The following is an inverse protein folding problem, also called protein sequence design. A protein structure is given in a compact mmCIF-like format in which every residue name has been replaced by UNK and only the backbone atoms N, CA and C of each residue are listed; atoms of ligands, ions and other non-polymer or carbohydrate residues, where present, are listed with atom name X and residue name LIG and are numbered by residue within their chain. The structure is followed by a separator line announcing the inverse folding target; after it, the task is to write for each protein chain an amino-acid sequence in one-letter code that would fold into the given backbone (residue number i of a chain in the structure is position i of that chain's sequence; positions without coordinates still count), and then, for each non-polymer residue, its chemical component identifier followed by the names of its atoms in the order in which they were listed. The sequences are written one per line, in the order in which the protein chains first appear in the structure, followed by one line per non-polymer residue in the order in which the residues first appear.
data_IF_858352994610
#
_entry.id   IF_858352994610
#
_cell.length_a   1.000
_cell.length_b   1.000
_cell.length_c   1.000
_cell.angle_alpha   90.00
_cell.angle_beta   90.00
_cell.angle_gamma   90.00
#
_symmetry.space_group_name_H-M   'P 1'
#
loop_
_entity.id
_entity.type
_entity.pdbx_description
1 polymer ?
#
# COMPACT_ATOMS: atom_id res chain seq x y z
N UNK A 1 11.67 -11.04 9.01
CA UNK A 1 11.42 -9.88 9.44
C UNK A 1 10.31 -8.97 8.91
N UNK A 2 9.99 -8.69 9.87
CA UNK A 2 8.13 -7.32 9.13
C UNK A 2 9.00 -5.80 8.43
N UNK A 3 8.79 -5.46 7.50
CA UNK A 3 9.36 -3.89 7.11
C UNK A 3 8.06 -2.68 6.89
N UNK A 4 8.53 -1.93 7.34
CA UNK A 4 7.41 -0.68 7.12
C UNK A 4 8.22 0.08 6.24
N UNK A 5 7.89 0.83 5.43
CA UNK A 5 8.38 2.46 5.00
C UNK A 5 8.59 3.50 6.12
N UNK A 6 9.83 3.88 5.92
CA UNK A 6 9.83 4.98 6.47
C UNK A 6 8.88 6.43 6.21
N UNK A 7 9.58 7.43 6.89
CA UNK A 7 8.70 8.62 7.31
C UNK A 7 8.95 9.47 5.63
N UNK A 8 10.38 9.33 5.02
CA UNK A 8 10.41 9.97 3.79
C UNK A 8 9.47 9.09 2.75
N UNK A 9 9.77 7.92 2.90
CA UNK A 9 8.51 7.39 1.62
C UNK A 9 7.18 7.40 1.79
N UNK A 10 6.72 7.51 2.81
CA UNK A 10 5.35 7.91 2.85
C UNK A 10 5.30 9.15 2.77
N UNK A 11 6.15 10.77 2.49
CA UNK A 11 5.88 11.71 2.37
C UNK A 11 6.04 12.11 0.95
N UNK A 12 7.03 11.37 0.24
CA UNK A 12 7.19 10.78 -1.19
C UNK A 12 5.51 10.57 -1.54
N UNK A 13 5.24 9.35 -0.91
CA UNK A 13 3.47 8.80 -1.80
C UNK A 13 2.91 10.07 -1.62
N UNK A 14 2.32 10.27 -0.28
CA UNK A 14 1.50 11.75 -0.09
C UNK A 14 1.69 12.64 -1.47
N UNK A 15 2.64 12.96 -1.80
CA UNK A 15 3.12 14.02 -2.83
C UNK A 15 2.61 13.62 -4.24
N UNK A 16 3.31 12.04 -4.64
CA UNK A 16 2.97 11.68 -5.55
C UNK A 16 1.87 11.60 -5.93
N UNK A 17 0.64 10.93 -5.07
CA UNK A 17 -0.66 10.80 -5.46
C UNK A 17 -1.58 12.15 -5.73
N UNK A 18 -1.18 13.36 -4.86
CA UNK A 18 -1.73 14.80 -4.53
C UNK A 18 -2.76 15.24 -5.60
N UNK A 19 -1.94 14.58 -7.31
CA UNK A 19 -3.13 15.35 -8.57
C UNK A 19 -3.31 14.38 -9.14
N UNK A 20 -3.39 12.97 -9.54
CA UNK A 20 -3.30 11.92 -9.75
C UNK A 20 -4.18 11.18 -9.28
N UNK A 21 -4.90 10.81 -8.29
CA UNK A 21 -5.47 9.66 -7.13
C UNK A 21 -6.93 10.47 -6.80
N UNK A 22 -7.92 9.90 -6.45
CA UNK A 22 -9.05 10.33 -5.49
C UNK A 22 -8.40 10.29 -4.35
N UNK A 23 -9.25 10.88 -3.19
CA UNK A 23 -8.62 10.67 -1.65
C UNK A 23 -8.96 9.76 -1.45
N UNK A 24 -10.05 8.79 -1.85
CA UNK A 24 -9.98 7.44 -1.25
C UNK A 24 -8.59 6.45 -1.60
N UNK A 25 -8.44 6.50 -2.73
CA UNK A 25 -7.33 6.39 -3.27
C UNK A 25 -6.01 6.75 -2.92
N UNK A 26 -5.99 7.94 -2.65
CA UNK A 26 -4.92 8.46 -1.56
C UNK A 26 -5.02 7.81 -0.08
N UNK A 27 -5.85 7.48 0.97
CA UNK A 27 -6.06 6.83 1.82
C UNK A 27 -5.54 5.55 1.71
N UNK A 28 -5.78 4.91 0.63
CA UNK A 28 -5.57 3.58 0.50
C UNK A 28 -4.04 3.64 0.09
N UNK A 29 -3.40 4.27 -0.91
CA UNK A 29 -2.20 4.28 -0.78
C UNK A 29 -1.23 4.83 0.49
N UNK A 30 -1.90 5.62 1.58
CA UNK A 30 -1.10 5.79 2.39
C UNK A 30 -1.17 4.38 3.92
N UNK A 31 -2.04 4.00 3.66
CA UNK A 31 -2.67 2.97 4.31
C UNK A 31 -1.27 1.76 4.13
N UNK A 32 -1.44 1.43 2.82
CA UNK A 32 -0.05 0.47 2.49
C UNK A 32 1.14 1.00 2.82
N UNK A 33 1.45 2.41 2.90
CA UNK A 33 2.85 2.96 2.98
C UNK A 33 2.96 2.78 4.19
N UNK A 34 2.11 2.61 4.96
CA UNK A 34 2.49 3.35 6.44
C UNK A 34 1.88 1.51 7.16
N UNK A 35 1.56 0.54 6.58
CA UNK A 35 1.36 -0.64 7.29
C UNK A 35 2.80 -1.51 7.15
N UNK A 36 2.81 -2.69 8.07
CA UNK A 36 4.13 -3.51 8.22
C UNK A 36 3.72 -4.32 7.09
N UNK A 37 4.77 -4.89 6.43
CA UNK A 37 4.38 -5.65 5.31
C UNK A 37 5.66 -6.79 5.24
N UNK A 38 5.53 -7.87 4.86
CA UNK A 38 6.26 -9.11 4.75
C UNK A 38 7.49 -8.61 4.02
N UNK A 39 8.46 -9.55 3.79
CA UNK A 39 10.21 -9.12 2.92
C UNK A 39 9.60 -8.75 1.28
N UNK A 40 8.30 -9.65 0.98
CA UNK A 40 8.13 -9.02 -0.21
C UNK A 40 7.28 -8.20 -0.62
N UNK A 41 6.70 -7.36 0.01
CA UNK A 41 5.79 -6.02 -0.25
C UNK A 41 4.53 -6.29 0.53
N UNK A 42 3.58 -7.38 0.71
CA UNK A 42 2.78 -7.83 1.00
C UNK A 42 2.41 -7.27 2.51
N UNK A 43 1.36 -6.43 2.19
CA UNK A 43 0.41 -5.95 3.49
C UNK A 43 -0.56 -7.11 4.12
N UNK A 44 -0.33 -7.82 4.97
CA UNK A 44 -1.00 -8.21 6.09
C UNK A 44 -2.14 -8.23 6.65
N UNK A 45 -2.32 -6.98 6.98
CA UNK A 45 -3.32 -6.44 7.49
C UNK A 45 -4.86 -6.86 6.38
N UNK A 46 -5.88 -7.37 7.74
CA UNK A 46 -7.08 -7.98 6.96
C UNK A 46 -7.92 -6.66 6.25
N UNK A 47 -8.86 -7.03 4.93
CA UNK A 47 -9.33 -6.16 4.61
C UNK A 47 -10.16 -5.53 5.13
N UNK A 48 -11.33 -6.06 6.05
CA UNK A 48 -11.89 -5.10 6.95
C UNK A 48 -11.18 -4.32 8.21
N UNK A 49 -10.44 -4.51 8.77
CA UNK A 49 -9.23 -3.48 9.33
C UNK A 49 -8.86 -2.47 8.73
N UNK A 50 -8.50 -2.29 7.27
CA UNK A 50 -7.98 -1.69 6.53
C UNK A 50 -9.23 -0.58 6.16
N UNK A 51 -10.43 -1.09 5.98
CA UNK A 51 -11.68 -0.70 5.66
C UNK A 51 -12.18 0.21 6.96
N UNK A 52 -12.06 -0.30 8.10
CA UNK A 52 -12.34 0.92 9.22
C UNK A 52 -11.11 1.44 9.26
N UNK A 53 -10.12 1.49 9.47
CA UNK A 53 -8.85 2.18 9.26
C UNK A 53 -9.21 3.73 8.65
N UNK A 54 -9.71 3.26 6.84
CA UNK A 54 -9.82 4.11 6.02
C UNK A 54 -11.24 4.83 6.23
N UNK A 55 -11.87 4.23 7.12
CA UNK A 55 -13.33 5.00 7.30
C UNK A 55 -14.14 4.79 5.86
N UNK A 56 -13.91 3.50 5.35
CA UNK A 56 -14.65 2.95 4.37
C UNK A 56 -15.44 1.68 4.81
N UNK A 57 -16.63 1.61 3.93
CA UNK A 57 -16.75 0.06 4.15
C UNK A 57 -16.38 -0.91 3.19
N UNK A 58 -16.42 -2.21 3.82
CA UNK A 58 -15.48 -3.05 2.59
C UNK A 58 -15.60 -3.27 1.04
N UNK A 59 -16.87 -2.91 0.68
CA UNK A 59 -17.15 -3.16 -0.64
C UNK A 59 -16.39 -2.09 -1.46
N UNK A 60 -16.54 -0.71 -0.34
CA UNK A 60 -15.55 0.38 -1.02
C UNK A 60 -14.28 0.03 -1.31
N UNK A 61 -13.27 -0.30 0.14
CA UNK A 61 -12.09 -0.48 -0.10
C UNK A 61 -11.72 -1.91 -0.91
N UNK A 62 -12.77 -2.76 -1.48
CA UNK A 62 -12.56 -3.59 -2.27
C UNK A 62 -12.39 -3.20 -3.86
N UNK A 63 -13.16 -1.88 -4.56
CA UNK A 63 -13.51 -1.21 -5.22
C UNK A 63 -11.92 -0.83 -5.90
N UNK A 64 -11.89 0.24 -4.67
CA UNK A 64 -10.50 1.08 -4.83
C UNK A 64 -9.44 0.39 -4.93
N UNK A 65 -9.37 -1.10 -4.50
CA UNK A 65 -7.98 -1.75 -4.47
C UNK A 65 -7.60 -1.57 -5.80
N UNK A 66 -9.17 -2.25 -6.29
CA UNK A 66 -9.77 -2.91 -7.98
C UNK A 66 -9.08 -1.83 -8.80
N UNK A 67 -8.93 -0.52 -7.89
CA UNK A 67 -9.05 0.75 -9.38
C UNK A 67 -7.00 0.62 -9.77
N UNK A 68 -7.11 0.80 -8.30
CA UNK A 68 -5.83 1.33 -7.49
C UNK A 68 -4.77 0.41 -8.54
N UNK A 69 -5.30 -1.11 -8.05
CA UNK A 69 -4.39 -2.31 -9.19
C UNK A 69 -4.29 -1.91 -10.49
N UNK A 70 -5.47 -1.79 -11.14
CA UNK A 70 -5.50 -0.93 -12.92
C UNK A 70 -4.82 -0.20 -13.26
N UNK A 71 -4.63 1.07 -12.18
CA UNK A 71 -3.93 2.03 -12.20
C UNK A 71 -2.21 1.63 -12.09
N UNK A 72 -2.01 0.88 -11.88
CA UNK A 72 -0.50 0.37 -10.86
C UNK A 72 0.27 1.08 -10.23
N UNK A 73 -1.06 1.19 -9.35
CA UNK A 73 -0.32 1.50 -8.12
C UNK A 73 -0.23 0.40 -6.80
N UNK A 74 -0.89 -0.61 -7.19
CA UNK A 74 -1.17 -2.24 -6.35
C UNK A 74 -0.37 -2.90 -7.43
N UNK A 75 -0.29 -4.42 -6.66
CA UNK A 75 0.19 -5.46 -7.20
C UNK A 75 -0.21 -6.50 -6.80
N UNK A 76 -0.85 -7.59 -7.11
CA UNK A 76 -1.41 -8.57 -6.58
C UNK A 76 -0.26 -9.88 -6.00
N UNK A 77 0.27 -10.15 -4.97
CA UNK A 77 1.32 -10.48 -4.64
C UNK A 77 0.73 -12.43 -4.28
N UNK A 78 -0.46 -13.14 -3.95
CA UNK A 78 -0.88 -13.85 -4.03
C UNK A 78 -2.41 -14.07 -3.22
N UNK A 79 -3.06 -15.12 -3.36
CA UNK A 79 -3.97 -15.35 -3.10
C UNK A 79 -4.09 -16.27 -1.71
N UNK A 80 -5.24 -16.45 -0.62
CA UNK A 80 -5.67 -17.17 0.00
C UNK A 80 -6.83 -17.25 -0.01
N UNK A 81 -7.20 -18.92 -0.46
CA UNK A 81 -9.19 -18.78 -1.06
C UNK A 81 -9.00 -17.71 -2.09
N UNK A 82 -9.91 -17.29 -1.69
CA UNK A 82 -10.83 -16.03 -2.60
C UNK A 82 -9.89 -14.60 -1.91
N UNK A 83 -9.63 -14.48 -1.26
CA UNK A 83 -8.91 -13.51 -0.23
C UNK A 83 -7.44 -13.05 -0.88
N UNK A 84 -7.26 -11.50 -1.82
CA UNK A 84 -6.18 -11.50 -2.73
C UNK A 84 -5.56 -10.65 -1.95
N UNK A 85 -3.71 -11.22 -1.68
CA UNK A 85 -3.06 -10.11 -1.04
C UNK A 85 -2.51 -9.12 -2.27
N UNK A 86 -2.41 -7.87 -1.36
CA UNK A 86 -1.30 -6.91 -2.18
C UNK A 86 -0.48 -6.14 -1.75
N UNK A 87 0.41 -5.56 -2.67
CA UNK A 87 1.73 -4.91 -2.14
C UNK A 87 1.52 -3.62 -2.98
N UNK A 88 2.09 -2.11 -3.04
CA UNK A 88 2.15 -0.82 -3.67
C UNK A 88 3.52 -1.75 -4.40
N UNK A 89 2.85 -1.12 -5.81
CA UNK A 89 3.49 -1.32 -7.48
C UNK A 89 5.18 -0.80 -6.60
N UNK A 90 6.51 -1.80 -6.78
CA UNK A 90 7.70 -1.33 -6.76
C UNK A 90 8.08 -0.08 -7.91
N UNK A 91 7.64 -0.18 -8.66
CA UNK A 91 7.66 0.90 -10.27
C UNK A 91 7.68 2.28 -9.26
N UNK A 92 6.74 2.63 -8.19
CA UNK A 92 6.31 3.52 -7.25
C UNK A 92 7.77 4.50 -6.84
N UNK A 93 8.70 3.98 -6.96
CA UNK A 93 9.64 4.05 -6.36
C UNK A 93 10.80 4.21 -6.71
N UNK A 94 10.78 3.84 -8.35
CA UNK A 94 11.84 3.62 -9.27
C UNK A 94 12.95 5.11 -9.26
N UNK A 95 12.03 5.70 -9.73
CA UNK A 95 12.46 7.35 -9.71
C UNK A 95 13.51 7.69 -8.65
N UNK A 96 13.29 7.25 -7.44
CA UNK A 96 14.07 7.46 -6.20
C UNK A 96 15.24 6.59 -6.16
N UNK A 97 15.65 6.00 -6.81
CA UNK A 97 17.03 4.90 -6.90
C UNK A 97 16.90 4.04 -5.94
N UNK A 98 18.27 4.62 -4.81
CA UNK A 98 18.64 3.77 -3.79
C UNK A 98 17.31 3.96 -2.31
N UNK A 99 17.24 5.66 -2.24
CA UNK A 99 16.60 6.21 -1.60
C UNK A 99 14.84 5.93 -1.64
N UNK A 100 14.52 4.75 -2.64
CA UNK A 100 12.94 4.36 -2.68
C UNK A 100 12.48 3.24 -2.00
N UNK A 101 13.55 2.50 -1.21
CA UNK A 101 13.37 1.67 -0.65
C UNK A 101 13.88 1.47 0.77
N UNK A 102 13.52 2.14 1.60
CA UNK A 102 13.60 2.89 2.55
C UNK A 102 13.00 1.77 3.97
N UNK A 103 12.63 0.71 3.79
CA UNK A 103 11.78 -0.43 4.34
C UNK A 103 13.01 -0.64 5.73
N UNK A 104 12.26 -0.11 6.72
CA UNK A 104 13.01 0.05 8.30
C UNK A 104 12.68 -1.67 8.64
N UNK A 105 13.14 -2.60 9.11
CA UNK A 105 12.75 -3.62 10.00
C UNK A 105 11.88 -3.31 11.34
N UNK A 106 10.59 -4.02 10.97
CA UNK A 106 9.67 -4.00 12.78
C UNK A 106 10.34 -4.87 13.43
N UNK A 107 10.65 -4.94 14.53
CA UNK A 107 10.91 -5.64 15.43
C UNK A 107 12.39 -6.15 15.98
N UNK A 108 13.06 -5.17 16.69
CA UNK A 108 14.31 -5.87 17.39
C UNK A 108 14.06 -5.84 18.92
#
# INVERSE_FOLDING_TARGET
MMRIHDAADVQYLLKKTGRILSPNQRIVVMLYASSEQRPDGTVMIKASTLAATAGMTPPVLSRTRKELLEAGWLEVTGSVGSVKHYRLAPALFEDRGQAGRHLRAVGG
#
